data_IF_012115347072
#
_entry.id   IF_012115347072
#
_cell.length_a   1.000
_cell.length_b   1.000
_cell.length_c   1.000
_cell.angle_alpha   90.00
_cell.angle_beta   90.00
_cell.angle_gamma   90.00
#
_symmetry.space_group_name_H-M   'P 1'
#
loop_
_entity.id
_entity.type
_entity.pdbx_description
1 polymer ?
#
# COMPACT_ATOMS: atom_id res chain seq x y z
N UNK A 1 -18.26 45.78 28.48
CA UNK A 1 -18.76 45.13 28.53
C UNK A 1 -19.12 43.13 27.73
N UNK A 2 -18.55 42.77 27.81
CA UNK A 2 -17.74 41.49 26.87
C UNK A 2 -19.00 40.20 26.96
N UNK A 3 -18.89 39.75 25.68
CA UNK A 3 -19.72 38.30 25.64
C UNK A 3 -18.56 37.56 25.33
N UNK A 4 -17.37 36.41 25.64
CA UNK A 4 -17.06 35.69 25.13
C UNK A 4 -17.89 34.18 24.73
N UNK A 5 -17.66 33.76 23.57
CA UNK A 5 -18.56 32.73 23.31
C UNK A 5 -16.85 31.50 23.28
N UNK A 6 -17.56 30.65 24.58
CA UNK A 6 -16.94 29.23 24.66
C UNK A 6 -17.42 28.48 23.55
N UNK A 7 -16.70 28.07 22.53
CA UNK A 7 -17.25 26.73 21.86
C UNK A 7 -16.56 25.47 22.61
N UNK A 8 -17.24 24.74 23.09
CA UNK A 8 -17.28 23.37 23.43
C UNK A 8 -17.03 21.90 22.60
N UNK A 9 -16.40 21.62 22.00
CA UNK A 9 -16.42 20.38 21.23
C UNK A 9 -15.22 19.37 21.01
N UNK A 10 -15.31 18.65 22.11
CA UNK A 10 -14.01 17.43 22.29
C UNK A 10 -15.10 16.66 21.84
N UNK A 11 -14.73 15.95 20.57
CA UNK A 11 -15.44 14.94 20.29
C UNK A 11 -14.73 13.94 20.44
N UNK A 12 -15.41 12.15 21.14
CA UNK A 12 -15.23 11.26 21.46
C UNK A 12 -14.65 10.91 20.04
N UNK A 13 -13.38 10.17 19.80
CA UNK A 13 -13.00 9.53 18.73
C UNK A 13 -13.05 8.03 19.47
N UNK A 14 -13.53 7.20 19.06
CA UNK A 14 -13.65 5.64 19.43
C UNK A 14 -12.70 4.99 18.77
N UNK A 15 -11.68 4.76 19.26
CA UNK A 15 -11.04 3.51 18.08
C UNK A 15 -11.39 2.34 18.52
N UNK A 16 -11.67 1.72 17.44
CA UNK A 16 -11.65 -0.10 17.40
C UNK A 16 -10.34 -0.70 16.98
N UNK A 17 -10.51 -1.57 18.21
CA UNK A 17 -9.50 -2.29 17.44
C UNK A 17 -9.53 -3.61 17.24
N UNK A 18 -8.32 -3.69 15.95
CA UNK A 18 -8.65 -4.81 15.20
C UNK A 18 -7.78 -6.04 15.65
N UNK A 19 -8.86 -7.43 15.00
CA UNK A 19 -8.20 -8.43 15.65
C UNK A 19 -6.78 -8.99 15.15
N UNK A 20 -6.31 -10.47 15.80
CA UNK A 20 -5.49 -11.22 15.12
C UNK A 20 -5.38 -11.39 13.92
N UNK A 21 -4.38 -11.54 13.25
CA UNK A 21 -4.70 -12.23 12.21
C UNK A 21 -3.97 -11.77 11.07
N UNK A 22 -2.53 -11.16 11.36
CA UNK A 22 -1.79 -11.56 9.95
C UNK A 22 -0.40 -11.99 10.08
N UNK A 23 -0.05 -13.51 9.92
CA UNK A 23 1.11 -14.25 9.98
C UNK A 23 1.44 -14.41 8.68
N UNK A 24 2.84 -13.95 8.56
CA UNK A 24 3.50 -13.92 7.38
C UNK A 24 4.13 -15.08 6.97
N UNK A 25 4.16 -15.95 5.30
CA UNK A 25 4.95 -17.24 5.29
C UNK A 25 6.11 -17.47 5.38
N UNK A 26 6.89 -17.54 6.03
CA UNK A 26 8.76 -17.60 6.17
C UNK A 26 8.42 -19.29 5.37
N UNK A 27 8.82 -19.67 4.43
CA UNK A 27 9.23 -21.23 3.22
C UNK A 27 10.73 -21.66 3.33
N UNK A 28 11.34 -22.85 3.94
CA UNK A 28 12.48 -23.61 3.74
C UNK A 28 13.26 -23.11 4.82
N UNK A 29 14.52 -24.28 5.14
CA UNK A 29 14.47 -25.04 4.92
C UNK A 29 14.89 -26.03 6.22
N UNK A 30 14.76 -27.17 6.57
CA UNK A 30 15.07 -28.54 7.54
C UNK A 30 16.60 -28.70 7.16
N UNK A 31 17.21 -28.32 8.32
CA UNK A 31 18.52 -29.45 8.24
C UNK A 31 18.87 -29.82 9.80
N UNK A 32 18.50 -31.06 10.40
CA UNK A 32 18.98 -31.54 11.40
C UNK A 32 20.64 -31.27 11.74
N UNK A 33 20.76 -31.08 13.43
CA UNK A 33 22.54 -31.29 13.08
C UNK A 33 22.99 -30.09 14.42
N UNK A 34 22.95 -31.48 15.69
CA UNK A 34 23.52 -31.22 16.86
C UNK A 34 25.20 -30.30 17.24
N UNK A 35 24.90 -29.66 17.87
CA UNK A 35 26.22 -28.56 18.44
C UNK A 35 26.12 -27.56 19.66
N UNK A 36 26.26 -28.37 20.55
CA UNK A 36 26.75 -27.36 22.19
C UNK A 36 26.77 -26.30 21.86
N UNK A 37 25.70 -25.71 23.10
CA UNK A 37 25.41 -24.46 23.85
C UNK A 37 27.15 -24.47 24.29
N UNK A 38 27.60 -23.27 23.84
CA UNK A 38 28.64 -22.52 24.23
C UNK A 38 27.97 -20.99 24.37
N UNK A 39 28.08 -20.93 25.56
CA UNK A 39 27.49 -19.78 26.12
C UNK A 39 28.54 -18.29 25.50
N UNK A 40 28.48 -17.96 24.65
CA UNK A 40 28.86 -16.71 24.35
C UNK A 40 27.98 -15.14 24.75
N UNK A 41 28.26 -14.66 25.57
CA UNK A 41 27.53 -13.54 26.08
C UNK A 41 27.72 -12.40 25.01
N UNK A 42 26.56 -12.57 24.14
CA UNK A 42 25.73 -11.42 23.56
C UNK A 42 26.11 -10.09 24.08
N UNK A 43 27.16 -9.05 23.49
CA UNK A 43 26.76 -7.58 24.24
C UNK A 43 25.23 -7.24 23.88
N UNK A 44 24.56 -6.16 24.81
CA UNK A 44 23.48 -6.13 25.13
C UNK A 44 23.33 -4.62 24.22
N UNK A 45 23.64 -4.55 23.45
CA UNK A 45 23.63 -3.16 22.50
C UNK A 45 22.02 -2.51 23.11
N UNK A 46 21.87 -1.21 24.26
CA UNK A 46 20.85 -0.42 24.31
C UNK A 46 20.52 0.17 23.29
N UNK A 47 20.22 -0.19 22.22
CA UNK A 47 19.39 0.42 21.02
C UNK A 47 18.21 0.96 21.42
N UNK A 48 17.37 2.02 21.46
CA UNK A 48 16.46 2.66 21.74
C UNK A 48 15.90 2.16 20.34
N UNK A 49 14.63 1.06 20.95
CA UNK A 49 13.46 1.05 19.91
C UNK A 49 13.08 2.33 19.27
N UNK A 50 12.83 2.16 17.37
CA UNK A 50 12.26 3.45 17.44
C UNK A 50 10.71 3.78 17.31
N UNK A 51 10.78 5.07 18.07
CA UNK A 51 9.50 5.29 18.41
C UNK A 51 8.58 5.74 16.64
N UNK A 52 7.54 4.97 16.57
CA UNK A 52 6.35 5.05 15.07
C UNK A 52 6.10 6.58 15.16
N UNK A 53 6.23 7.22 14.01
CA UNK A 53 5.74 8.44 13.17
C UNK A 53 4.25 8.63 12.28
N UNK A 54 3.69 9.38 12.44
CA UNK A 54 2.62 9.02 11.47
C UNK A 54 2.84 8.37 10.27
N UNK A 55 4.13 9.05 9.59
CA UNK A 55 4.69 8.66 7.82
C UNK A 55 4.77 7.52 8.31
N UNK A 56 4.81 6.47 9.29
CA UNK A 56 5.43 5.00 9.17
C UNK A 56 3.73 4.65 8.78
N UNK A 57 3.14 5.09 8.98
CA UNK A 57 1.35 4.67 8.80
C UNK A 57 0.71 4.67 7.08
N UNK A 58 1.94 5.83 6.39
CA UNK A 58 1.46 5.99 5.18
C UNK A 58 1.43 4.56 4.19
N UNK A 59 0.61 4.41 3.59
CA UNK A 59 0.21 3.25 2.62
C UNK A 59 1.16 3.57 1.08
N UNK A 60 1.85 1.93 1.07
CA UNK A 60 2.50 1.88 0.00
C UNK A 60 2.27 1.92 -1.52
N UNK A 61 2.62 2.66 -2.13
CA UNK A 61 2.20 2.62 -3.51
C UNK A 61 2.08 1.59 -4.39
N UNK A 62 2.32 0.23 -3.96
CA UNK A 62 1.62 -0.84 -4.17
C UNK A 62 0.61 -1.23 -3.86
N UNK A 63 0.37 -1.09 -2.73
CA UNK A 63 -0.94 -1.11 -1.89
C UNK A 63 -1.89 -0.33 -2.66
N UNK A 64 -1.87 1.34 -2.31
CA UNK A 64 -2.62 2.27 -3.41
C UNK A 64 -3.09 1.83 -4.96
N UNK A 65 -1.56 1.33 -5.72
CA UNK A 65 -1.76 0.96 -6.95
C UNK A 65 -2.32 -0.28 -7.39
N UNK A 66 -2.78 -1.22 -6.52
CA UNK A 66 -3.42 -2.60 -6.43
C UNK A 66 -5.30 -2.15 -6.13
N UNK A 67 -5.32 -1.51 -4.98
CA UNK A 67 -6.49 -0.53 -4.96
C UNK A 67 -7.12 -0.30 -5.93
N UNK A 68 -6.49 0.90 -6.51
CA UNK A 68 -6.98 1.47 -8.20
C UNK A 68 -7.53 0.24 -9.28
N UNK A 69 -6.36 -0.44 -8.97
CA UNK A 69 -6.71 -1.37 -10.21
C UNK A 69 -7.78 -1.91 -9.91
N UNK A 70 -7.82 -2.71 -9.06
CA UNK A 70 -9.16 -3.48 -8.01
C UNK A 70 -10.34 -3.02 -8.31
N UNK A 71 -10.22 -0.98 -7.64
CA UNK A 71 -11.56 -0.51 -8.56
C UNK A 71 -11.84 -0.22 -9.70
N UNK A 72 -10.94 -0.01 -10.62
CA UNK A 72 -11.32 -0.10 -11.92
C UNK A 72 -11.61 -1.61 -12.94
N UNK A 73 -11.42 -2.76 -12.48
CA UNK A 73 -11.62 -3.76 -12.91
C UNK A 73 -12.55 -3.84 -12.32
N UNK A 74 -13.72 -3.27 -11.00
CA UNK A 74 -14.97 -3.39 -10.90
C UNK A 74 -16.05 -2.47 -10.91
N UNK A 75 -15.77 -1.72 -11.67
CA UNK A 75 -15.91 -0.07 -11.52
C UNK A 75 -16.30 -0.39 -13.29
N UNK A 76 -15.28 -0.63 -14.32
CA UNK A 76 -15.78 0.00 -15.57
C UNK A 76 -15.57 -1.84 -16.00
N UNK A 77 -16.51 -2.10 -16.61
CA UNK A 77 -16.77 -3.06 -17.83
C UNK A 77 -15.68 -3.16 -18.62
N UNK A 78 -15.74 -4.92 -18.79
CA UNK A 78 -14.70 -5.12 -19.34
C UNK A 78 -14.28 -4.58 -21.01
N UNK A 79 -15.90 -4.53 -21.21
CA UNK A 79 -16.12 -4.11 -23.22
C UNK A 79 -15.82 -2.43 -23.54
N UNK A 80 -15.51 -1.58 -22.31
CA UNK A 80 -14.95 -0.44 -22.68
C UNK A 80 -13.66 -0.27 -22.93
N UNK A 81 -12.70 -1.44 -22.81
CA UNK A 81 -11.35 -1.44 -23.72
C UNK A 81 -11.03 -2.40 -24.86
N UNK A 82 -12.25 -2.41 -25.12
CA UNK A 82 -12.48 -3.23 -26.63
C UNK A 82 -12.87 -4.55 -26.61
N UNK A 83 -13.44 -5.19 -27.77
CA UNK A 83 -14.55 -6.84 -27.81
C UNK A 83 -12.67 -7.63 -27.91
N UNK A 84 -13.08 -9.05 -27.21
CA UNK A 84 -12.37 -10.14 -27.36
C UNK A 84 -10.52 -9.68 -26.70
N UNK A 85 -9.76 -10.60 -27.31
CA UNK A 85 -8.67 -10.64 -26.90
C UNK A 85 -7.57 -9.21 -27.06
N UNK A 86 -8.38 -8.31 -27.60
CA UNK A 86 -7.28 -7.15 -27.68
C UNK A 86 -8.20 -5.70 -26.59
N UNK A 87 -9.52 -6.03 -26.13
CA UNK A 87 -10.00 -5.78 -24.98
C UNK A 87 -8.88 -5.86 -23.58
N UNK A 88 -9.02 -6.86 -23.02
CA UNK A 88 -7.97 -7.64 -22.49
C UNK A 88 -6.45 -7.06 -22.37
N UNK A 89 -6.04 -6.79 -23.73
CA UNK A 89 -4.53 -6.46 -23.86
C UNK A 89 -4.78 -5.00 -23.44
N UNK A 90 -5.45 -4.09 -24.33
CA UNK A 90 -6.04 -2.76 -23.57
C UNK A 90 -5.95 -2.55 -22.34
N UNK A 91 -7.02 -3.21 -21.63
CA UNK A 91 -7.24 -2.92 -19.94
C UNK A 91 -5.74 -3.37 -19.64
N UNK A 92 -5.04 -4.18 -20.03
CA UNK A 92 -3.64 -4.39 -19.15
C UNK A 92 -2.69 -3.33 -19.46
N UNK A 93 -2.76 -2.58 -20.58
CA UNK A 93 -2.46 -0.81 -20.85
C UNK A 93 -2.22 -0.42 -19.78
N UNK A 94 -4.05 0.10 -20.08
CA UNK A 94 -4.25 1.20 -19.02
C UNK A 94 -4.16 1.00 -17.88
N UNK A 95 -4.04 -0.53 -16.97
CA UNK A 95 -3.90 -0.29 -15.21
C UNK A 95 -2.48 -0.42 -15.36
N UNK A 96 -1.53 -0.72 -16.42
CA UNK A 96 -0.22 -0.47 -16.40
C UNK A 96 0.08 1.07 -16.04
N UNK A 97 -0.43 2.12 -16.74
CA UNK A 97 -0.42 3.32 -17.09
C UNK A 97 -0.98 4.20 -15.42
N UNK A 98 -1.93 3.44 -14.75
CA UNK A 98 -2.25 3.51 -13.31
C UNK A 98 -1.30 3.15 -12.15
N UNK A 99 -1.10 2.28 -12.68
CA UNK A 99 0.48 2.01 -11.51
C UNK A 99 1.64 3.09 -11.85
N UNK A 100 1.85 3.48 -13.00
CA UNK A 100 3.01 4.36 -13.42
C UNK A 100 2.81 6.22 -12.83
N UNK A 101 1.05 5.78 -12.49
CA UNK A 101 0.79 7.40 -12.09
C UNK A 101 1.27 7.13 -10.89
N UNK A 102 0.18 6.39 -10.22
CA UNK A 102 0.76 6.48 -8.38
C UNK A 102 2.23 6.37 -8.16
N UNK A 103 3.32 5.96 -8.80
CA UNK A 103 4.31 5.79 -8.48
C UNK A 103 5.02 6.84 -9.01
N UNK A 104 4.96 7.66 -9.98
CA UNK A 104 5.46 9.07 -10.39
C UNK A 104 5.32 10.27 -9.33
N UNK A 105 6.42 10.95 -9.16
CA UNK A 105 6.71 12.06 -8.48
C UNK A 105 5.56 13.09 -8.18
N UNK A 106 5.56 13.60 -7.23
CA UNK A 106 4.64 14.94 -7.25
C UNK A 106 5.50 15.84 -8.15
N UNK A 107 4.41 16.46 -9.08
CA UNK A 107 5.13 17.49 -10.11
C UNK A 107 5.30 16.67 -11.56
N UNK A 108 5.20 15.69 -11.43
CA UNK A 108 4.93 14.35 -12.62
C UNK A 108 3.43 14.51 -13.37
N UNK A 109 3.63 14.52 -14.95
CA UNK A 109 2.12 14.22 -15.06
C UNK A 109 2.08 12.93 -16.63
N UNK A 110 0.78 12.49 -16.70
CA UNK A 110 0.76 11.55 -17.71
C UNK A 110 0.14 12.43 -18.60
N UNK A 111 0.70 11.92 -19.92
CA UNK A 111 0.20 12.81 -21.01
C UNK A 111 -1.23 11.98 -21.73
N UNK A 112 -1.86 12.33 -22.28
CA UNK A 112 -3.04 11.71 -23.29
C UNK A 112 -2.47 10.99 -23.84
N UNK A 113 -1.35 11.69 -25.14
CA UNK A 113 -0.98 10.46 -26.27
C UNK A 113 0.26 9.54 -25.85
N UNK A 114 0.73 9.75 -24.64
CA UNK A 114 1.37 8.41 -23.67
C UNK A 114 0.51 7.35 -23.40
N UNK A 115 -1.01 7.69 -22.88
CA UNK A 115 -1.59 6.45 -22.49
C UNK A 115 -2.30 6.03 -23.51
N UNK A 116 -2.92 6.82 -25.14
CA UNK A 116 -3.21 5.97 -26.40
C UNK A 116 -2.13 5.28 -26.98
N UNK A 117 -0.85 5.94 -26.88
CA UNK A 117 0.24 4.86 -28.17
C UNK A 117 0.43 3.65 -28.08
N UNK A 118 -0.36 2.48 -26.93
CA UNK A 118 -0.29 1.03 -27.15
C UNK A 118 -1.55 0.99 -27.33
N UNK A 119 -2.44 1.64 -27.65
CA UNK A 119 -4.41 1.06 -27.25
C UNK A 119 -4.50 0.80 -29.15
N UNK A 120 -5.39 -0.36 -28.99
CA UNK A 120 -5.51 -1.02 -30.40
C UNK A 120 -7.07 -1.14 -30.70
#
# INVERSE_FOLDING_TARGET
MSRDLKSSGAENLITQPAGPGCVLPSTVAETNGDLNTVDVQKPKSNIPKPKLSLTDYATPSSSVSAFCRAVLRKLVSPQWYGVGQQGKSNQGIILKHVDRFVRMRRSESLSIHEICGGIK
#
